data_IF_366855195034
#
_entry.id   IF_366855195034
#
_cell.length_a   1.000
_cell.length_b   1.000
_cell.length_c   1.000
_cell.angle_alpha   90.00
_cell.angle_beta   90.00
_cell.angle_gamma   90.00
#
_symmetry.space_group_name_H-M   'P 1'
#
loop_
_entity.id
_entity.type
_entity.pdbx_description
1 polymer ?
#
# COMPACT_ATOMS: atom_id res chain seq x y z
N UNK A 1 8.95 -16.04 11.89
CA UNK A 1 8.08 -16.28 11.37
C UNK A 1 8.01 -15.96 10.10
N UNK A 2 8.07 -16.61 8.69
CA UNK A 2 7.84 -16.25 7.72
C UNK A 2 7.05 -15.75 6.69
N UNK A 3 6.82 -14.55 6.16
CA UNK A 3 5.66 -14.17 5.60
C UNK A 3 5.71 -13.38 4.22
N UNK A 4 4.86 -13.62 3.65
CA UNK A 4 5.01 -12.76 2.24
C UNK A 4 3.64 -11.79 2.34
N UNK A 5 4.50 -10.30 1.70
CA UNK A 5 3.63 -9.82 1.31
C UNK A 5 3.74 -9.00 0.19
N UNK A 6 2.09 -8.50 -0.08
CA UNK A 6 2.02 -7.73 -1.21
C UNK A 6 1.35 -6.27 -1.85
N UNK A 7 1.57 -5.22 -2.17
CA UNK A 7 0.87 -4.21 -2.46
C UNK A 7 0.73 -4.22 -4.30
N UNK A 8 -0.63 -4.10 -4.48
CA UNK A 8 -1.18 -3.51 -6.04
C UNK A 8 -1.85 -2.08 -6.00
N UNK A 9 -2.21 -1.25 -4.62
CA UNK A 9 -2.39 -0.09 -4.72
C UNK A 9 -2.15 1.10 -5.33
N UNK A 10 -1.15 1.51 -5.86
CA UNK A 10 -0.41 2.07 -7.16
C UNK A 10 -0.34 1.58 -8.48
N UNK A 11 0.43 1.99 -9.31
CA UNK A 11 0.99 2.09 -10.11
C UNK A 11 2.24 0.89 -10.13
N UNK A 12 2.94 1.13 -8.59
CA UNK A 12 3.65 -0.11 -8.17
C UNK A 12 3.28 -1.49 -8.01
N UNK A 13 3.30 -2.52 -8.65
CA UNK A 13 3.16 -4.20 -8.01
C UNK A 13 4.54 -4.47 -7.58
N UNK A 14 4.28 -4.49 -6.14
CA UNK A 14 5.82 -4.94 -4.88
C UNK A 14 5.32 -5.83 -4.28
N UNK A 15 6.15 -6.60 -4.05
CA UNK A 15 6.27 -8.09 -3.34
C UNK A 15 7.73 -8.27 -2.82
N UNK A 16 7.36 -8.45 -1.40
CA UNK A 16 8.29 -8.75 -0.36
C UNK A 16 8.07 -10.02 0.64
N UNK A 17 9.53 -10.84 0.77
CA UNK A 17 9.48 -11.92 1.55
C UNK A 17 10.16 -11.35 3.15
N UNK A 18 9.89 -11.76 4.17
CA UNK A 18 10.10 -11.10 5.09
C UNK A 18 9.87 -12.27 6.36
N UNK A 19 11.31 -12.66 6.66
CA UNK A 19 11.55 -13.26 8.15
C UNK A 19 11.08 -12.18 9.53
N UNK A 20 10.10 -12.55 9.85
CA UNK A 20 9.91 -11.64 11.37
C UNK A 20 10.38 -12.25 12.44
N UNK A 21 10.30 -11.44 13.05
CA UNK A 21 11.36 -11.86 14.83
C UNK A 21 10.38 -12.58 15.47
N UNK A 22 10.77 -12.92 16.66
CA UNK A 22 9.10 -13.48 17.64
C UNK A 22 8.99 -12.13 18.28
N UNK A 23 9.51 -11.10 18.48
CA UNK A 23 8.77 -9.80 18.64
C UNK A 23 7.87 -9.15 17.70
N UNK A 24 7.48 -8.22 17.64
CA UNK A 24 6.94 -7.27 16.62
C UNK A 24 8.02 -6.23 16.45
N UNK A 25 8.60 -5.74 15.38
CA UNK A 25 9.69 -5.34 15.03
C UNK A 25 8.73 -3.75 14.68
N UNK A 26 9.85 -2.63 15.35
CA UNK A 26 9.41 -1.27 14.62
C UNK A 26 9.37 -1.37 12.84
N UNK A 27 7.72 -0.53 12.66
CA UNK A 27 7.61 -0.37 10.85
C UNK A 27 9.22 0.20 10.26
N UNK A 28 10.15 -0.77 9.24
CA UNK A 28 10.91 -0.06 8.62
C UNK A 28 12.16 -0.76 9.13
N UNK A 29 12.31 -1.16 10.46
CA UNK A 29 13.57 -1.95 11.32
C UNK A 29 13.48 -3.48 10.56
N UNK A 30 12.50 -3.90 9.72
CA UNK A 30 12.67 -5.61 8.87
C UNK A 30 13.41 -5.09 7.82
N UNK A 31 14.83 -6.04 7.36
CA UNK A 31 14.64 -6.38 6.13
C UNK A 31 14.04 -7.25 5.27
N UNK A 32 14.01 -7.39 3.92
CA UNK A 32 13.29 -8.32 3.59
C UNK A 32 14.37 -9.25 2.91
N UNK A 33 13.77 -10.53 3.00
CA UNK A 33 15.07 -11.60 2.47
C UNK A 33 15.02 -11.95 1.32
N UNK A 34 13.71 -11.19 0.68
CA UNK A 34 13.69 -11.04 -1.16
C UNK A 34 12.53 -9.87 -1.32
N UNK A 35 12.66 -8.92 -2.15
CA UNK A 35 12.20 -7.97 -2.47
C UNK A 35 11.80 -7.43 -3.69
N UNK A 36 10.97 -7.24 -4.63
CA UNK A 36 10.41 -6.86 -6.01
C UNK A 36 9.40 -6.00 -6.30
N UNK A 37 9.69 -5.22 -7.29
CA UNK A 37 9.02 -4.14 -7.67
C UNK A 37 8.99 -3.89 -9.14
N UNK A 38 8.04 -3.61 -9.49
CA UNK A 38 7.49 -3.36 -10.71
C UNK A 38 6.63 -2.25 -10.84
N UNK A 39 7.24 -1.02 -11.59
CA UNK A 39 5.98 0.13 -11.94
C UNK A 39 5.41 -0.17 -13.05
N UNK A 40 4.53 -0.55 -13.61
CA UNK A 40 3.78 -0.78 -14.74
C UNK A 40 1.71 -0.51 -14.27
N UNK A 41 1.50 0.30 -14.42
CA UNK A 41 0.19 0.43 -13.79
C UNK A 41 -0.98 -0.14 -14.65
N UNK A 42 -0.54 -0.81 -15.60
CA UNK A 42 -1.52 -1.88 -16.40
C UNK A 42 -1.46 -3.42 -16.54
N UNK A 43 -0.34 -3.47 -15.79
CA UNK A 43 -0.01 -4.95 -15.96
C UNK A 43 -0.14 -6.11 -14.29
N UNK A 44 -0.56 -5.18 -13.04
CA UNK A 44 -0.51 -6.10 -12.21
C UNK A 44 -1.13 -7.60 -12.15
N UNK A 45 -2.00 -7.45 -13.05
CA UNK A 45 -2.49 -9.28 -12.94
C UNK A 45 -1.37 -10.32 -13.81
N UNK A 46 -1.20 -9.65 -14.42
CA UNK A 46 0.41 -10.59 -15.24
C UNK A 46 1.66 -10.61 -14.67
N UNK A 47 1.68 -9.28 -13.88
CA UNK A 47 3.06 -9.18 -13.06
C UNK A 47 3.56 -9.63 -11.51
N UNK A 48 1.90 -9.98 -10.79
CA UNK A 48 2.06 -10.68 -9.47
C UNK A 48 2.38 -11.76 -9.09
N UNK A 49 1.45 -12.54 -9.90
CA UNK A 49 2.03 -13.99 -9.82
C UNK A 49 3.52 -14.15 -9.66
N UNK A 50 4.16 -14.10 -11.17
CA UNK A 50 5.32 -13.61 -11.67
C UNK A 50 6.65 -13.37 -10.57
N UNK A 51 6.07 -12.36 -9.77
CA UNK A 51 6.71 -11.43 -8.81
C UNK A 51 7.05 -12.32 -7.13
N UNK A 52 5.97 -12.48 -7.11
CA UNK A 52 5.81 -13.98 -5.79
C UNK A 52 6.61 -14.95 -6.02
N UNK A 53 6.23 -15.50 -6.79
CA UNK A 53 7.45 -16.59 -7.85
C UNK A 53 9.03 -16.05 -7.44
N UNK A 54 9.13 -15.29 -8.00
CA UNK A 54 10.84 -15.34 -8.29
C UNK A 54 10.92 -14.50 -6.51
N UNK A 55 10.36 -13.96 -5.58
CA UNK A 55 10.67 -13.61 -4.56
C UNK A 55 10.83 -14.74 -3.62
N UNK A 56 10.11 -15.97 -3.92
CA UNK A 56 10.24 -17.43 -3.08
C UNK A 56 11.67 -18.13 -3.34
N UNK A 57 11.86 -17.78 -4.99
CA UNK A 57 13.19 -18.49 -5.42
C UNK A 57 14.20 -17.38 -5.12
N UNK A 58 14.42 -16.73 -5.10
CA UNK A 58 15.67 -15.91 -4.56
C UNK A 58 15.65 -15.79 -2.83
N UNK A 59 14.92 -15.98 -2.72
CA UNK A 59 15.35 -16.24 -0.78
C UNK A 59 15.34 -18.22 -0.80
N UNK A 60 15.31 -19.14 -1.83
CA UNK A 60 15.37 -20.41 -1.70
C UNK A 60 14.22 -20.79 -0.65
N UNK A 61 12.92 -20.07 -0.81
CA UNK A 61 12.02 -20.71 0.13
C UNK A 61 10.89 -21.23 -0.98
N UNK A 62 10.03 -21.52 -0.21
CA UNK A 62 8.99 -22.71 -1.03
C UNK A 62 7.74 -21.78 -0.34
N UNK A 63 6.79 -22.17 -1.48
CA UNK A 63 5.09 -21.70 -0.13
C UNK A 63 4.63 -22.28 1.08
N UNK A 64 5.48 -23.66 1.08
CA UNK A 64 5.09 -24.40 2.52
C UNK A 64 5.67 -24.00 3.57
N UNK A 65 6.72 -23.35 3.47
CA UNK A 65 7.62 -22.67 4.55
C UNK A 65 7.36 -21.69 4.92
N UNK A 66 6.15 -20.36 3.96
CA UNK A 66 5.41 -19.35 4.81
C UNK A 66 4.18 -19.76 5.53
N UNK A 67 4.21 -19.12 6.71
CA UNK A 67 3.65 -19.02 8.05
C UNK A 67 2.21 -17.77 7.67
N UNK A 68 2.22 -17.20 7.24
CA UNK A 68 1.29 -15.88 6.91
C UNK A 68 1.40 -15.32 5.12
N UNK A 69 0.22 -14.18 4.66
CA UNK A 69 0.16 -13.81 4.24
C UNK A 69 -0.32 -12.21 4.25
N UNK A 70 0.16 -10.96 3.66
CA UNK A 70 0.09 -9.76 4.30
C UNK A 70 -0.28 -8.93 2.60
N UNK A 71 -1.21 -7.91 2.88
CA UNK A 71 -1.91 -7.28 1.59
C UNK A 71 -1.90 -6.20 1.97
N UNK A 72 -1.77 -4.91 0.95
CA UNK A 72 -2.20 -3.73 0.68
C UNK A 72 -3.88 -3.70 0.67
N UNK A 73 -4.85 -2.92 1.65
CA UNK A 73 -6.15 -2.94 1.34
C UNK A 73 -6.38 -1.77 0.51
N UNK A 74 -4.94 -0.57 0.05
CA UNK A 74 -5.36 0.63 -0.66
C UNK A 74 -5.30 1.31 0.10
N UNK A 75 -5.91 3.28 0.17
CA UNK A 75 -6.78 3.19 -1.11
C UNK A 75 -6.11 3.05 -2.33
N UNK A 76 -6.48 3.12 -3.69
CA UNK A 76 -5.55 2.62 -4.78
C UNK A 76 -6.88 2.42 -5.71
N UNK A 77 -6.53 2.13 -7.00
CA UNK A 77 -7.63 1.86 -8.20
C UNK A 77 -8.27 0.61 -8.15
N UNK A 78 -9.57 0.58 -8.35
CA UNK A 78 -10.39 -0.59 -8.06
C UNK A 78 -10.05 -1.83 -8.61
N UNK A 79 -9.40 -2.07 -9.82
CA UNK A 79 -8.95 -3.10 -10.69
C UNK A 79 -7.94 -3.57 -9.93
N UNK A 80 -6.88 -2.93 -9.59
CA UNK A 80 -5.60 -3.40 -8.81
C UNK A 80 -5.58 -3.54 -7.65
N UNK A 81 -6.33 -3.43 -6.86
CA UNK A 81 -6.62 -3.74 -5.80
C UNK A 81 -7.32 -5.05 -5.52
N UNK A 82 -8.26 -5.24 -6.32
CA UNK A 82 -8.63 -6.35 -6.60
C UNK A 82 -7.52 -7.76 -7.18
N UNK A 83 -6.97 -7.43 -7.82
CA UNK A 83 -6.00 -8.13 -8.34
C UNK A 83 -5.19 -9.04 -6.96
N UNK A 84 -4.39 -7.53 -6.09
CA UNK A 84 -3.80 -7.62 -5.21
C UNK A 84 -4.59 -8.48 -4.26
N UNK A 85 -5.74 -8.20 -3.71
CA UNK A 85 -6.38 -8.94 -2.54
C UNK A 85 -6.70 -10.26 -2.62
N UNK A 86 -7.62 -10.42 -4.10
CA UNK A 86 -7.99 -11.85 -4.30
C UNK A 86 -6.71 -12.90 -4.49
N UNK A 87 -5.73 -12.62 -4.92
CA UNK A 87 -4.78 -12.97 -4.98
C UNK A 87 -4.18 -13.53 -3.56
N UNK A 88 -4.07 -12.85 -2.87
CA UNK A 88 -3.57 -12.86 -1.32
C UNK A 88 -4.35 -14.23 -0.50
N UNK A 89 -5.51 -13.36 -1.03
CA UNK A 89 -6.80 -14.39 -0.21
C UNK A 89 -6.34 -15.84 -0.50
N UNK A 90 -6.72 -16.17 -2.00
CA UNK A 90 -6.63 -17.44 -2.54
C UNK A 90 -5.54 -17.61 -2.37
N UNK A 91 -4.26 -17.36 -2.41
CA UNK A 91 -2.82 -17.74 -1.95
C UNK A 91 -3.00 -18.40 -0.68
N UNK A 92 -3.42 -17.62 0.10
CA UNK A 92 -3.25 -18.06 1.43
C UNK A 92 -4.32 -18.50 1.68
N UNK A 93 -5.75 -18.78 1.12
CA UNK A 93 -6.52 -20.12 1.77
C UNK A 93 -6.03 -21.67 0.80
N UNK A 94 -4.97 -21.53 -0.23
CA UNK A 94 -4.66 -22.67 -0.97
C UNK A 94 -3.44 -23.59 -0.15
N UNK A 95 -2.87 -22.51 0.58
CA UNK A 95 -1.74 -23.02 1.82
C UNK A 95 -2.64 -23.15 3.22
N UNK A 96 -3.90 -23.27 3.21
CA UNK A 96 -3.94 -23.25 4.99
C UNK A 96 -3.66 -21.90 5.55
N UNK A 97 -3.22 -20.91 5.33
CA UNK A 97 -2.69 -19.37 6.13
C UNK A 97 -3.60 -18.67 6.33
N UNK A 98 -3.22 -17.75 7.46
CA UNK A 98 -4.01 -16.38 6.75
C UNK A 98 -3.63 -15.48 6.27
N UNK A 99 -4.62 -14.55 5.97
CA UNK A 99 -4.23 -13.28 5.48
C UNK A 99 -4.71 -11.91 5.79
N UNK A 100 -3.69 -10.84 6.10
CA UNK A 100 -3.74 -10.02 6.85
C UNK A 100 -4.28 -8.54 5.95
N UNK A 101 -4.98 -8.04 6.20
CA UNK A 101 -4.47 -6.89 5.58
C UNK A 101 -4.65 -5.57 6.11
N UNK A 102 -3.64 -4.46 5.16
CA UNK A 102 -3.16 -3.31 5.71
C UNK A 102 -3.21 -2.08 4.68
N UNK A 103 -3.61 -0.56 5.67
CA UNK A 103 -3.71 0.32 4.95
C UNK A 103 -2.81 0.61 3.81
N UNK A 104 -2.32 0.61 2.90
CA UNK A 104 -1.56 0.78 1.67
C UNK A 104 -0.68 2.39 1.99
N UNK A 105 -1.43 3.35 2.16
CA UNK A 105 -0.60 4.35 2.42
C UNK A 105 0.17 4.19 3.95
N UNK A 106 -0.23 3.71 4.82
CA UNK A 106 0.58 3.14 6.13
C UNK A 106 1.85 2.72 5.63
N UNK A 107 2.19 1.76 4.82
CA UNK A 107 3.64 1.51 4.31
C UNK A 107 4.63 1.98 3.16
N UNK A 108 3.81 3.35 3.36
CA UNK A 108 4.75 5.06 3.50
C UNK A 108 4.73 6.05 4.63
N UNK A 109 4.06 5.95 5.49
CA UNK A 109 3.72 7.00 6.39
C UNK A 109 4.42 6.21 7.82
N UNK A 110 4.01 4.57 8.22
CA UNK A 110 4.64 4.26 9.21
C UNK A 110 6.35 4.38 9.39
N UNK A 111 7.01 5.14 8.09
CA UNK A 111 8.47 5.22 8.44
C UNK A 111 8.80 6.43 8.86
N UNK A 112 7.83 7.37 8.59
CA UNK A 112 7.94 8.71 8.77
C UNK A 112 8.12 9.29 10.04
N UNK A 113 8.79 10.08 10.60
CA UNK A 113 9.10 10.92 11.49
C UNK A 113 8.61 12.66 11.76
N UNK A 114 7.89 13.14 13.15
CA UNK A 114 7.19 14.14 13.29
C UNK A 114 5.72 14.41 12.49
N UNK A 115 5.04 15.22 12.22
CA UNK A 115 3.93 15.28 12.09
C UNK A 115 4.22 15.56 10.15
N UNK A 116 3.80 14.48 9.08
CA UNK A 116 3.71 14.09 8.25
C UNK A 116 2.84 13.82 7.09
N UNK A 117 2.45 14.09 6.11
CA UNK A 117 1.43 13.89 5.14
C UNK A 117 1.93 13.12 4.39
N UNK A 118 0.94 11.83 3.95
CA UNK A 118 1.35 10.72 2.68
C UNK A 118 0.30 11.27 1.77
N UNK A 119 0.76 11.69 0.49
CA UNK A 119 -0.06 11.79 -0.24
C UNK A 119 0.07 11.03 -1.93
N UNK A 120 -0.76 10.18 -2.73
CA UNK A 120 -0.56 9.85 -3.58
C UNK A 120 -1.55 9.74 -4.68
N UNK A 121 -1.32 9.66 -6.02
CA UNK A 121 -2.19 10.11 -6.83
C UNK A 121 -3.83 9.06 -6.84
N UNK A 122 -4.70 9.39 -6.71
CA UNK A 122 -5.68 9.09 -6.59
C UNK A 122 -6.33 9.06 -8.41
N UNK A 123 -6.08 10.07 -9.23
CA UNK A 123 -6.16 9.74 -10.40
C UNK A 123 -7.20 10.74 -10.37
N UNK A 124 -8.31 11.97 -12.03
CA UNK A 124 -9.14 12.69 -11.83
C UNK A 124 -8.89 13.66 -10.65
N UNK A 125 -7.78 14.72 -11.34
CA UNK A 125 -6.82 15.19 -10.21
C UNK A 125 -7.38 15.67 -8.28
N UNK A 126 -7.59 13.90 -8.55
CA UNK A 126 -7.59 14.58 -6.59
C UNK A 126 -6.42 13.59 -6.29
N UNK A 127 -6.18 13.43 -4.49
CA UNK A 127 -5.34 12.59 -4.02
C UNK A 127 -5.97 11.76 -3.13
N UNK A 128 -5.14 10.72 -2.97
CA UNK A 128 -5.13 10.20 -1.57
C UNK A 128 -4.56 10.32 -0.52
N UNK A 129 -4.96 10.54 0.60
CA UNK A 129 -3.50 11.08 1.55
C UNK A 129 -3.94 11.01 3.06
N UNK A 130 -3.15 10.34 3.88
CA UNK A 130 -3.32 10.12 5.28
C UNK A 130 -2.38 11.41 5.98
N UNK A 131 -2.64 11.71 7.71
CA UNK A 131 -1.31 12.27 8.04
C UNK A 131 -1.00 11.51 9.29
N UNK A 132 -0.07 11.48 9.54
CA UNK A 132 1.30 10.63 10.18
C UNK A 132 1.73 11.34 11.47
N UNK A 133 1.61 11.19 13.06
CA UNK A 133 2.34 11.62 13.63
C UNK A 133 3.55 10.37 14.04
N UNK A 134 5.09 10.13 13.96
CA UNK A 134 5.95 9.49 14.40
C UNK A 134 5.30 8.05 13.74
N UNK A 135 4.76 8.27 12.78
CA UNK A 135 4.69 6.82 12.32
C UNK A 135 3.26 6.38 12.49
N UNK A 136 2.70 7.02 13.25
CA UNK A 136 0.89 6.58 13.37
C UNK A 136 0.23 7.56 12.87
N UNK A 137 -0.69 6.67 12.20
CA UNK A 137 -1.88 7.56 11.66
C UNK A 137 -2.34 8.35 12.09
N UNK A 138 -2.68 9.44 12.24
CA UNK A 138 -3.73 10.32 13.00
C UNK A 138 -4.85 11.29 12.23
N UNK A 139 -4.69 11.06 10.69
CA UNK A 139 -5.97 11.52 10.04
C UNK A 139 -6.01 10.52 8.86
N UNK A 140 -7.25 10.41 8.00
CA UNK A 140 -7.57 9.51 6.83
C UNK A 140 -7.54 8.06 7.05
N UNK A 141 -6.92 7.64 6.27
CA UNK A 141 -7.20 7.79 4.71
C UNK A 141 -8.58 8.79 3.79
N UNK A 142 -7.83 9.30 3.23
CA UNK A 142 -9.06 10.10 2.75
C UNK A 142 -8.83 10.78 1.47
N UNK A 143 -9.91 10.87 0.16
CA UNK A 143 -9.43 11.60 -0.97
C UNK A 143 -10.18 12.56 -1.03
N UNK A 144 -9.63 14.28 -1.68
CA UNK A 144 -9.65 15.00 -2.07
C UNK A 144 -8.65 15.77 -2.88
N UNK A 145 -9.59 16.62 -3.61
CA UNK A 145 -8.38 17.76 -4.76
C UNK A 145 -7.14 18.32 -3.79
N UNK A 146 -6.42 18.25 -4.33
CA UNK A 146 -5.06 18.20 -4.08
C UNK A 146 -5.17 20.07 -2.71
N UNK A 147 -5.68 20.99 -3.27
CA UNK A 147 -5.72 22.42 -2.49
C UNK A 147 -6.45 21.98 -1.16
N UNK A 148 -7.37 20.87 -1.31
CA UNK A 148 -8.24 20.75 0.09
C UNK A 148 -7.16 19.54 0.93
N UNK A 149 -7.15 18.61 0.29
CA UNK A 149 -5.90 18.10 1.01
C UNK A 149 -4.59 18.67 1.67
N UNK A 150 -4.53 19.64 0.85
CA UNK A 150 -2.91 20.56 1.42
C UNK A 150 -3.85 21.74 2.81
N UNK A 151 -4.91 21.72 2.61
CA UNK A 151 -5.43 22.77 3.86
C UNK A 151 -5.80 21.66 4.86
N UNK A 152 -6.47 20.76 4.92
CA UNK A 152 -6.06 19.42 6.10
C UNK A 152 -5.21 18.98 6.90
N UNK A 153 -4.28 18.50 5.68
CA UNK A 153 -2.93 18.54 6.50
C UNK A 153 -1.87 19.49 7.51
N UNK A 154 -2.38 20.81 6.57
CA UNK A 154 -1.91 21.93 7.28
C UNK A 154 -2.99 22.10 8.70
N UNK A 155 -4.06 22.15 8.56
CA UNK A 155 -4.83 22.16 9.90
C UNK A 155 -4.43 20.93 10.97
N UNK A 156 -4.23 19.53 10.44
CA UNK A 156 -3.83 19.05 11.43
C UNK A 156 -1.93 19.30 11.92
N UNK A 157 -1.61 20.28 11.57
CA UNK A 157 -0.08 20.18 11.51
C UNK A 157 1.01 19.99 10.77
N UNK A 158 0.34 19.07 10.26
CA UNK A 158 1.57 18.64 9.48
C UNK A 158 2.34 19.81 8.42
N UNK A 159 4.19 19.47 8.82
CA UNK A 159 5.11 20.05 8.53
C UNK A 159 5.54 19.86 7.06
N UNK A 160 5.42 18.46 6.86
CA UNK A 160 5.94 17.96 6.08
C UNK A 160 5.35 16.65 4.78
N UNK A 161 5.56 16.98 3.62
CA UNK A 161 4.91 15.65 2.56
C UNK A 161 5.43 14.92 1.89
N UNK A 162 5.43 13.56 1.86
CA UNK A 162 5.68 12.48 1.06
C UNK A 162 4.87 12.14 -0.04
N UNK A 163 5.06 11.06 -0.90
CA UNK A 163 4.63 10.48 -2.03
C UNK A 163 4.54 11.26 -3.07
N UNK A 164 4.28 10.38 -3.95
CA UNK A 164 3.52 11.10 -5.60
C UNK A 164 3.35 12.31 -5.80
N UNK A 165 2.22 12.34 -5.13
CA UNK A 165 1.53 13.55 -5.41
C UNK A 165 1.70 14.74 -5.40
N UNK A 166 3.13 14.87 -4.74
CA UNK A 166 3.87 16.42 -4.59
C UNK A 166 4.33 16.34 -5.80
N UNK A 167 4.83 15.95 -6.81
CA UNK A 167 4.92 15.72 -7.74
C UNK A 167 4.12 16.03 -9.32
N UNK A 168 2.92 15.73 -8.70
CA UNK A 168 1.47 15.48 -9.19
C UNK A 168 1.47 17.19 -9.60
N UNK A 169 1.32 17.39 -8.24
CA UNK A 169 0.14 18.78 -8.28
C UNK A 169 1.22 19.98 -6.85
N UNK A 170 2.55 20.29 -7.60
CA UNK A 170 3.26 21.04 -6.94
C UNK A 170 2.97 22.43 -6.42
N UNK A 171 1.74 23.07 -7.08
CA UNK A 171 1.46 24.28 -6.77
C UNK A 171 0.95 23.94 -4.78
N UNK A 172 0.00 22.75 -4.94
CA UNK A 172 -0.93 22.78 -3.94
C UNK A 172 -0.14 22.41 -2.82
N UNK A 173 1.22 21.49 -2.74
CA UNK A 173 2.14 21.61 -1.41
C UNK A 173 3.25 22.53 -1.63
N UNK A 174 3.30 23.36 -2.52
CA UNK A 174 4.12 24.44 -2.32
C UNK A 174 4.90 24.73 -0.97
N UNK A 175 4.12 24.97 0.26
CA UNK A 175 4.48 25.78 1.41
C UNK A 175 4.83 24.27 2.10
N UNK A 176 4.67 22.99 1.59
CA UNK A 176 5.11 21.76 2.39
C UNK A 176 7.15 21.48 2.40
N UNK A 177 6.90 21.22 3.21
CA UNK A 177 8.90 21.20 3.48
C UNK A 177 8.28 19.38 2.88
N UNK A 178 9.49 19.48 1.96
CA UNK A 178 9.68 17.10 1.06
C UNK A 178 10.30 17.00 2.85
N UNK A 179 9.34 16.24 3.10
CA UNK A 179 9.94 15.13 3.83
C UNK A 179 10.41 13.88 3.86
N UNK A 180 11.18 13.15 4.31
CA UNK A 180 12.03 12.10 4.02
C UNK A 180 11.04 10.70 4.84
N UNK A 181 10.49 10.01 4.23
CA UNK A 181 10.65 8.52 4.85
C UNK A 181 11.76 8.48 5.67
N UNK A 182 11.87 7.77 6.53
CA UNK A 182 13.12 7.40 7.04
C UNK A 182 13.74 6.57 6.57
N UNK A 183 14.85 5.78 6.45
CA UNK A 183 15.70 4.80 6.19
C UNK A 183 15.19 3.37 6.62
N UNK A 184 13.79 2.72 5.87
CA UNK A 184 13.79 1.83 5.88
C UNK A 184 14.33 1.22 4.51
N UNK A 185 14.80 -0.49 4.63
CA UNK A 185 16.41 -0.95 4.23
C UNK A 185 16.00 -0.75 2.49
N UNK A 186 15.05 0.04 2.40
CA UNK A 186 14.79 0.11 0.78
C UNK A 186 15.97 1.75 0.70
N UNK A 187 17.18 1.16 0.00
CA UNK A 187 18.13 2.10 -0.15
C UNK A 187 17.59 3.18 -1.28
N UNK A 188 17.37 4.29 -0.97
CA UNK A 188 17.18 5.37 -2.19
C UNK A 188 15.83 6.15 -1.86
N UNK A 189 15.81 7.24 -1.75
CA UNK A 189 14.46 8.62 -1.60
C UNK A 189 13.36 7.85 -3.07
N UNK A 190 13.99 7.00 -3.90
CA UNK A 190 12.30 6.19 -4.57
C UNK A 190 11.63 5.17 -3.28
N UNK A 191 12.33 5.04 -2.03
CA UNK A 191 11.38 3.92 -1.17
C UNK A 191 9.45 5.03 -0.89
N UNK A 192 9.92 6.42 -0.82
CA UNK A 192 8.78 7.17 -0.62
C UNK A 192 7.64 7.00 -1.36
N UNK A 193 7.91 6.67 -2.63
CA UNK A 193 6.92 6.92 -3.54
C UNK A 193 5.80 5.72 -3.40
N UNK A 194 5.75 4.77 -3.13
CA UNK A 194 4.98 3.63 -3.31
C UNK A 194 5.21 2.92 -1.94
N UNK A 195 4.14 2.01 -1.67
CA UNK A 195 3.78 1.44 -0.27
C UNK A 195 5.27 0.82 -0.53
N UNK A 196 5.33 0.31 0.44
CA UNK A 196 6.89 -0.84 0.89
C UNK A 196 6.40 -2.13 1.55
N UNK A 197 6.21 -3.30 0.81
CA UNK A 197 5.24 -4.41 1.59
C UNK A 197 6.09 -5.28 3.11
N UNK A 198 7.66 -4.55 3.17
CA UNK A 198 8.22 -4.63 4.22
C UNK A 198 7.75 -4.42 5.35
N UNK A 199 7.28 -3.25 5.16
CA UNK A 199 6.59 -2.10 6.25
C UNK A 199 5.20 -2.71 6.52
N UNK A 200 4.71 -3.05 5.50
CA UNK A 200 3.04 -3.51 5.53
C UNK A 200 3.49 -5.23 6.66
N UNK A 201 4.09 -5.53 6.47
CA UNK A 201 4.64 -7.07 6.92
C UNK A 201 5.06 -6.70 8.46
N UNK A 202 5.85 -5.50 8.56
CA UNK A 202 5.78 -5.19 9.93
C UNK A 202 4.48 -4.60 10.70
N UNK A 203 3.65 -3.81 10.00
CA UNK A 203 2.80 -3.60 10.77
C UNK A 203 1.56 -4.65 11.51
N UNK A 204 1.42 -5.87 10.66
CA UNK A 204 0.59 -6.73 10.62
C UNK A 204 1.37 -7.28 11.47
N UNK A 205 2.95 -7.34 12.01
CA UNK A 205 3.48 -8.50 12.01
C UNK A 205 2.38 -8.95 13.99
N UNK A 206 2.45 -7.57 14.95
CA UNK A 206 1.78 -7.91 16.19
C UNK A 206 0.15 -8.93 16.17
N UNK A 207 -0.70 -9.08 14.99
CA UNK A 207 -1.46 -9.91 14.90
C UNK A 207 -0.85 -11.10 14.55
N UNK A 208 -0.28 -11.20 13.54
CA UNK A 208 0.66 -12.53 12.85
C UNK A 208 1.31 -13.12 14.39
N UNK A 209 2.14 -12.75 14.63
CA UNK A 209 2.72 -13.03 15.90
C UNK A 209 1.90 -13.76 17.19
N UNK A 210 0.72 -13.15 17.33
CA UNK A 210 0.19 -13.54 18.22
C UNK A 210 -1.35 -14.55 18.11
N UNK A 211 -1.58 -14.74 16.80
CA UNK A 211 -2.07 -15.90 16.26
C UNK A 211 -3.71 -15.50 16.07
N UNK A 212 -3.75 -13.95 15.57
CA UNK A 212 -4.99 -13.27 15.91
C UNK A 212 -5.55 -13.56 14.85
N UNK A 213 -7.06 -13.50 14.64
CA UNK A 213 -7.81 -14.14 13.51
C UNK A 213 -7.78 -12.80 12.79
N UNK A 214 -7.46 -12.42 11.36
CA UNK A 214 -7.98 -11.86 10.47
C UNK A 214 -8.90 -10.79 10.45
N UNK A 215 -8.94 -9.75 9.86
CA UNK A 215 -10.26 -8.94 10.13
C UNK A 215 -10.80 -9.53 8.81
N UNK A 216 -12.03 -9.21 8.06
CA UNK A 216 -12.55 -8.95 6.84
C UNK A 216 -11.01 -8.65 5.20
N UNK A 217 -10.59 -8.83 4.73
CA UNK A 217 -10.00 -8.22 3.51
C UNK A 217 -11.06 -7.08 2.76
N UNK A 218 -11.31 -6.57 3.46
CA UNK A 218 -12.28 -4.67 2.98
C UNK A 218 -11.47 -4.00 2.59
N UNK A 219 -11.55 -3.88 1.05
CA UNK A 219 -10.84 -2.67 0.23
C UNK A 219 -11.06 -1.58 0.47
N UNK A 220 -10.08 -0.71 0.60
CA UNK A 220 -10.30 0.98 0.90
C UNK A 220 -10.71 1.66 -0.12
N UNK A 221 -12.04 1.32 -0.84
CA UNK A 221 -12.55 2.25 -2.06
C UNK A 221 -13.16 3.62 -1.23
N UNK A 222 -12.38 4.36 -1.45
CA UNK A 222 -12.70 6.23 -1.06
C UNK A 222 -13.32 6.89 -1.60
N UNK A 223 -13.29 6.08 -3.13
CA UNK A 223 -14.09 6.57 -4.07
C UNK A 223 -15.71 5.38 -4.39
N UNK A 224 -16.86 5.93 -4.60
CA UNK A 224 -17.76 5.33 -5.17
C UNK A 224 -17.45 4.42 -6.67
N UNK A 225 -17.84 3.40 -7.12
CA UNK A 225 -17.64 3.22 -8.69
C UNK A 225 -18.60 4.18 -9.48
N UNK A 226 -17.94 4.92 -10.50
CA UNK A 226 -18.33 5.60 -11.36
C UNK A 226 -19.23 4.50 -12.44
N UNK A 227 -20.56 4.01 -12.05
CA UNK A 227 -21.10 3.66 -12.60
C UNK A 227 -21.89 4.19 -13.56
N UNK A 228 -21.85 4.52 -14.89
CA UNK A 228 -23.11 5.50 -15.49
C UNK A 228 -23.87 4.70 -15.89
N UNK A 229 -25.18 5.31 -15.63
CA UNK A 229 -26.44 4.53 -16.03
C UNK A 229 -26.00 4.15 -17.78
N UNK A 230 -26.61 2.41 -18.70
CA UNK A 230 -26.35 2.25 -19.70
C UNK A 230 -26.98 3.71 -20.43
N UNK A 231 -26.30 4.04 -21.16
CA UNK A 231 -27.55 4.57 -22.42
C UNK A 231 -28.46 3.88 -22.79
N UNK A 232 -29.70 4.61 -22.99
CA UNK A 232 -30.45 3.34 -23.45
C UNK A 232 -30.47 3.30 -24.95
N UNK A 233 -30.42 1.98 -25.59
CA UNK A 233 -30.09 1.30 -26.51
C UNK A 233 -31.01 2.44 -27.62
N UNK A 234 -29.55 2.25 -28.52
CA UNK A 234 -30.12 3.17 -29.65
C UNK A 234 -31.67 2.57 -30.76
N UNK A 235 -32.53 3.08 -30.46
CA UNK A 235 -33.52 2.30 -31.17
C UNK A 235 -33.54 2.26 -33.07
N UNK A 236 -33.23 0.91 -33.15
CA UNK A 236 -32.74 0.29 -34.81
C UNK A 236 -34.78 0.84 -35.32
N UNK A 237 -34.58 2.01 -35.92
CA UNK A 237 -35.47 2.29 -37.13
C UNK A 237 -35.69 1.02 -38.22
N UNK A 238 -36.38 0.24 -38.47
CA UNK A 238 -36.66 -0.55 -39.68
C UNK A 238 -37.28 0.12 -40.52
#
# INVERSE_FOLDING_TARGET
>A
MLVLALDTSTPACSVALVQLPDTAPPPGATRPLASRRIVDARRHGELLSPLMRDALAEAAVTPADLAGVVVGLGPGPFTSLRVGIVTAATFAAALGLTCHGVCSLDGIGAVTSGRTGVVTDARRREVFWAAYADGERIAGPAVDRPDRAADLLRADGVGGVVGPGLALYPDAFANAAAAHAGTGTGTGAAAAQYPDPAVLAALAAPDLLAGRAPAPLTPIYLRRPDVAEPRPAKAVTG
#
